data_IF_368130052963
#
_entry.id   IF_368130052963
#
_cell.length_a   1.000
_cell.length_b   1.000
_cell.length_c   1.000
_cell.angle_alpha   90.00
_cell.angle_beta   90.00
_cell.angle_gamma   90.00
#
_symmetry.space_group_name_H-M   'P 1'
#
loop_
_entity.id
_entity.type
_entity.pdbx_description
1 polymer ?
#
# COMPACT_ATOMS: atom_id res chain seq x y z
N UNK A 1 7.23 -19.71 9.17
CA UNK A 1 7.84 -19.31 9.80
C UNK A 1 7.43 -18.63 11.09
N UNK A 2 7.47 -18.73 12.03
CA UNK A 2 7.31 -18.46 13.31
C UNK A 2 7.76 -17.26 13.50
N UNK A 3 6.81 -15.83 14.15
CA UNK A 3 7.39 -14.74 13.80
C UNK A 3 8.11 -13.90 15.17
N UNK A 4 8.90 -13.35 14.70
CA UNK A 4 9.51 -12.67 15.42
C UNK A 4 9.08 -11.64 16.74
N UNK A 5 9.75 -12.06 17.97
CA UNK A 5 9.29 -11.50 19.03
C UNK A 5 8.80 -10.07 19.43
N UNK A 6 9.83 -9.27 18.32
CA UNK A 6 9.65 -8.14 17.40
C UNK A 6 8.39 -7.38 17.38
N UNK A 7 7.93 -8.63 15.95
CA UNK A 7 7.35 -8.76 15.34
C UNK A 7 5.53 -8.84 15.90
N UNK A 8 5.57 -9.95 16.95
CA UNK A 8 4.14 -10.28 17.88
C UNK A 8 4.18 -9.06 18.70
N UNK A 9 5.44 -7.98 19.56
CA UNK A 9 5.08 -7.05 20.30
C UNK A 9 4.26 -5.95 19.16
N UNK A 10 4.93 -5.87 18.03
CA UNK A 10 4.46 -4.46 16.85
C UNK A 10 2.67 -4.80 16.62
N UNK A 11 2.53 -6.16 15.90
CA UNK A 11 0.58 -6.60 15.99
C UNK A 11 0.65 -6.58 17.11
N UNK A 12 0.70 -6.32 18.43
CA UNK A 12 -0.06 -6.28 19.66
C UNK A 12 -0.15 -4.92 19.74
N UNK A 13 0.26 -3.68 19.58
CA UNK A 13 0.48 -2.70 19.99
C UNK A 13 -0.23 -2.20 18.76
N UNK A 14 -0.15 -2.31 17.34
CA UNK A 14 -1.51 -2.40 16.35
C UNK A 14 -2.89 -2.27 16.79
N UNK A 15 -2.95 -3.70 17.35
CA UNK A 15 -4.25 -4.49 17.50
C UNK A 15 -4.52 -3.56 18.57
N UNK A 16 -4.28 -2.86 19.86
CA UNK A 16 -4.37 -2.18 20.59
C UNK A 16 -4.46 -0.43 20.50
N UNK A 17 -4.24 0.21 19.85
CA UNK A 17 -4.29 1.55 18.73
C UNK A 17 -5.31 1.68 18.54
N UNK A 18 -6.17 0.19 17.74
CA UNK A 18 -7.52 0.25 16.78
C UNK A 18 -8.74 0.25 18.04
N UNK A 19 -8.49 -0.90 18.80
CA UNK A 19 -9.18 -0.41 20.19
C UNK A 19 -9.57 0.38 21.37
N UNK A 20 -8.49 0.91 21.29
CA UNK A 20 -9.11 1.80 22.60
C UNK A 20 -7.74 3.47 22.33
N UNK A 21 -8.71 4.66 22.32
CA UNK A 21 -8.30 5.85 22.78
C UNK A 21 -7.12 5.72 23.57
N UNK A 22 -7.18 5.21 24.86
CA UNK A 22 -6.09 5.28 26.08
C UNK A 22 -4.72 4.86 25.55
N UNK A 23 -4.83 3.56 25.07
CA UNK A 23 -3.41 3.53 24.66
C UNK A 23 -2.63 4.29 23.67
N UNK A 24 -3.30 5.10 22.93
CA UNK A 24 -2.72 6.07 22.18
C UNK A 24 -2.36 7.12 23.09
N UNK A 25 -3.05 7.78 23.95
CA UNK A 25 -2.54 8.76 24.33
C UNK A 25 -1.10 7.94 25.49
N UNK A 26 -1.21 6.94 26.32
CA UNK A 26 -0.50 6.42 27.23
C UNK A 26 1.45 5.92 26.47
N UNK A 27 0.96 5.48 24.99
CA UNK A 27 1.85 5.44 24.31
C UNK A 27 2.60 6.85 23.78
N UNK A 28 1.80 7.93 23.80
CA UNK A 28 2.77 9.25 23.47
C UNK A 28 3.24 10.07 25.32
N UNK A 29 2.72 9.72 26.41
CA UNK A 29 3.38 9.91 27.42
C UNK A 29 4.55 8.99 27.66
N UNK A 30 4.13 7.48 27.48
CA UNK A 30 5.43 7.10 27.14
C UNK A 30 6.73 7.70 26.42
N UNK A 31 6.73 7.65 25.31
CA UNK A 31 7.21 8.46 24.12
C UNK A 31 8.03 9.33 24.82
N UNK A 32 7.33 10.34 25.23
CA UNK A 32 6.89 11.88 25.57
C UNK A 32 8.67 12.14 27.33
N UNK A 33 8.09 10.75 27.92
CA UNK A 33 9.26 10.89 29.22
C UNK A 33 10.21 9.87 28.58
N UNK A 34 10.65 9.33 27.45
CA UNK A 34 11.69 9.22 26.55
C UNK A 34 12.32 10.00 26.32
N UNK A 35 12.05 10.95 25.13
CA UNK A 35 12.32 12.36 24.63
C UNK A 35 13.19 12.64 25.21
N UNK A 36 14.50 13.09 24.86
CA UNK A 36 15.18 14.34 25.45
C UNK A 36 15.80 14.97 24.55
N UNK A 37 15.16 16.25 24.33
CA UNK A 37 15.85 17.43 23.50
C UNK A 37 16.96 17.88 23.04
N UNK A 38 17.70 18.05 21.89
CA UNK A 38 19.24 18.80 22.15
C UNK A 38 19.39 19.54 23.05
N UNK A 39 18.31 20.49 23.19
CA UNK A 39 18.46 21.43 24.21
C UNK A 39 18.48 21.70 25.50
N UNK A 40 18.26 19.86 25.95
CA UNK A 40 18.51 19.55 27.19
C UNK A 40 19.70 19.21 27.52
N UNK A 41 20.54 18.81 26.81
CA UNK A 41 21.25 17.54 26.74
C UNK A 41 22.19 18.18 27.16
N UNK A 42 23.50 18.13 28.15
CA UNK A 42 25.33 19.02 27.91
C UNK A 42 25.72 18.86 26.93
N UNK A 43 26.53 19.65 26.40
CA UNK A 43 27.57 19.76 25.11
C UNK A 43 28.12 18.40 24.93
N UNK A 44 28.81 17.50 26.01
CA UNK A 44 29.05 16.34 25.49
C UNK A 44 28.52 15.05 25.43
N UNK A 45 27.33 15.26 25.97
CA UNK A 45 26.14 14.39 25.77
C UNK A 45 25.48 14.63 24.26
N UNK A 46 25.69 16.15 23.67
CA UNK A 46 25.39 16.38 22.54
C UNK A 46 26.03 15.57 21.56
N UNK A 47 27.54 16.48 21.64
CA UNK A 47 28.52 15.48 20.74
C UNK A 47 28.43 13.96 21.01
N UNK A 48 27.92 13.42 21.93
CA UNK A 48 28.08 11.83 21.98
C UNK A 48 27.20 10.96 20.94
N UNK A 49 25.68 11.83 21.37
CA UNK A 49 24.49 11.62 20.35
C UNK A 49 24.94 11.76 19.05
N UNK A 50 25.53 13.37 18.62
CA UNK A 50 25.83 13.17 17.12
C UNK A 50 26.77 12.32 16.58
N UNK A 51 27.80 12.03 17.21
CA UNK A 51 28.80 10.63 16.63
C UNK A 51 28.10 9.26 16.80
N UNK A 52 27.27 8.88 17.36
CA UNK A 52 26.57 7.74 17.51
C UNK A 52 25.33 7.91 16.31
N UNK A 53 24.49 8.74 16.09
CA UNK A 53 24.01 8.95 14.81
C UNK A 53 25.01 8.84 13.81
N UNK A 54 25.78 9.24 13.51
CA UNK A 54 27.04 9.09 12.95
C UNK A 54 27.78 8.29 12.16
N UNK A 55 27.69 7.44 12.88
CA UNK A 55 27.95 5.83 13.03
C UNK A 55 27.06 4.88 12.91
N UNK A 56 25.94 5.11 13.26
CA UNK A 56 24.58 4.36 12.67
C UNK A 56 24.20 4.55 11.36
N UNK A 57 24.34 6.21 10.58
CA UNK A 57 24.40 6.63 9.27
C UNK A 57 25.61 5.98 8.33
N UNK A 58 26.82 5.73 9.28
CA UNK A 58 27.77 4.95 8.26
C UNK A 58 27.43 3.35 7.92
N UNK A 59 26.68 2.78 9.07
CA UNK A 59 26.36 1.34 9.50
C UNK A 59 25.18 1.44 8.30
N UNK A 60 24.40 1.73 8.34
CA UNK A 60 23.45 1.70 7.25
C UNK A 60 23.80 2.03 5.89
N UNK A 61 24.67 3.01 5.37
CA UNK A 61 25.34 2.97 4.54
C UNK A 61 26.49 2.01 3.83
N UNK A 62 26.97 1.29 4.32
CA UNK A 62 27.98 0.17 4.55
C UNK A 62 26.92 -0.87 3.97
N UNK A 63 25.95 -1.19 5.09
CA UNK A 63 24.83 -2.29 4.72
C UNK A 63 24.33 -1.72 3.36
N UNK A 64 23.21 -0.84 2.81
CA UNK A 64 23.04 -0.57 1.65
C UNK A 64 24.22 -0.86 0.30
N UNK A 65 25.23 -0.40 0.71
CA UNK A 65 26.41 -0.72 -0.17
C UNK A 65 26.67 -2.24 -0.67
N UNK A 66 26.59 -3.01 0.35
CA UNK A 66 26.96 -4.80 0.23
C UNK A 66 25.77 -4.97 -0.47
N UNK A 67 24.50 -4.93 0.44
CA UNK A 67 22.86 -5.43 -0.29
C UNK A 67 22.72 -5.22 -2.13
N UNK A 68 23.29 -4.19 -2.60
CA UNK A 68 23.58 -3.25 -3.86
C UNK A 68 24.28 -4.54 -4.91
N UNK A 69 25.39 -4.75 -4.22
CA UNK A 69 26.68 -5.60 -4.48
C UNK A 69 25.82 -6.90 -5.08
N UNK A 70 25.43 -7.57 -4.16
CA UNK A 70 24.35 -9.04 -3.88
C UNK A 70 23.66 -8.90 -4.63
N UNK A 71 23.10 -7.98 -5.41
CA UNK A 71 21.77 -8.00 -6.18
C UNK A 71 22.40 -7.83 -7.75
N UNK A 72 24.11 -7.29 -8.15
CA UNK A 72 24.91 -6.95 -9.11
C UNK A 72 24.82 -8.48 -9.31
N UNK A 73 25.64 -9.32 -8.36
CA UNK A 73 26.56 -10.38 -8.59
C UNK A 73 25.14 -11.49 -8.88
N UNK A 74 23.84 -11.01 -8.72
CA UNK A 74 23.05 -12.34 -9.22
C UNK A 74 22.83 -11.83 -10.55
N UNK A 75 22.96 -10.99 -10.96
CA UNK A 75 22.87 -10.78 -12.47
C UNK A 75 23.88 -10.72 -13.79
N UNK A 76 24.94 -10.97 -13.81
CA UNK A 76 26.01 -11.16 -14.52
C UNK A 76 26.29 -12.71 -15.34
N UNK A 77 25.13 -13.60 -15.21
CA UNK A 77 25.08 -14.92 -15.74
C UNK A 77 23.91 -14.78 -17.30
N UNK A 78 23.59 -14.03 -17.54
CA UNK A 78 22.95 -13.71 -18.62
C UNK A 78 23.75 -13.35 -19.63
N UNK A 79 24.06 -14.27 -20.83
CA UNK A 79 25.28 -13.13 -22.28
C UNK A 79 24.54 -12.04 -22.57
N UNK A 80 24.89 -11.13 -22.32
CA UNK A 80 24.57 -9.95 -23.41
C UNK A 80 25.51 -9.92 -23.97
N UNK A 81 24.97 -10.59 -25.54
CA UNK A 81 25.47 -10.15 -26.70
C UNK A 81 26.03 -8.71 -26.71
N UNK A 82 26.62 -8.06 -26.44
CA UNK A 82 27.23 -6.72 -27.40
C UNK A 82 27.44 -6.92 -28.67
N UNK A 83 26.63 -6.43 -29.56
CA UNK A 83 27.07 -6.03 -30.73
C UNK A 83 27.88 -4.65 -31.05
N UNK A 84 29.38 -5.13 -30.83
CA UNK A 84 30.15 -4.30 -31.50
C UNK A 84 30.10 -4.26 -32.98
N UNK A 85 29.41 -2.83 -33.68
CA UNK A 85 29.66 -2.59 -34.83
C UNK A 85 30.69 -2.10 -35.32
N UNK A 86 31.70 -3.47 -35.33
CA UNK A 86 33.20 -2.65 -35.96
C UNK A 86 32.88 -2.77 -37.74
N UNK A 87 33.51 -2.01 -38.08
CA UNK A 87 33.33 -1.57 -39.71
C UNK A 87 34.04 -2.62 -40.45
N UNK A 88 33.16 -2.97 -41.65
CA UNK A 88 33.84 -4.10 -42.52
C UNK A 88 35.04 -3.71 -42.93
N UNK A 89 35.83 -4.46 -42.53
CA UNK A 89 36.51 -5.00 -43.27
C UNK A 89 36.37 -6.69 -43.48
N UNK A 90 36.43 -6.90 -45.40
CA UNK A 90 36.11 -8.05 -45.62
C UNK A 90 37.56 -9.74 -44.87
N UNK A 91 37.40 -9.87 -44.09
CA UNK A 91 38.12 -10.83 -43.96
C UNK A 91 37.46 -12.51 -45.00
N UNK A 92 38.50 -12.37 -45.61
CA UNK A 92 38.18 -13.98 -46.37
C UNK A 92 37.92 -15.47 -45.25
N UNK A 93 37.27 -15.84 -44.96
CA UNK A 93 36.91 -16.94 -44.10
C UNK A 93 37.12 -18.08 -44.65
N UNK A 94 37.99 -18.85 -45.04
CA UNK A 94 38.20 -20.08 -45.76
C UNK A 94 37.25 -20.81 -44.62
N UNK A 95 35.56 -21.59 -45.59
CA UNK A 95 34.95 -22.17 -44.62
C UNK A 95 35.44 -23.74 -45.15
N UNK A 96 36.13 -24.38 -44.31
CA UNK A 96 36.32 -25.39 -44.70
C UNK A 96 35.25 -26.83 -43.78
N UNK A 97 34.89 -27.59 -45.12
CA UNK A 97 33.72 -28.51 -44.36
C UNK A 97 34.07 -29.49 -43.83
N UNK A 98 34.27 -29.03 -42.63
CA UNK A 98 34.65 -30.45 -40.97
C UNK A 98 33.49 -30.97 -41.10
N UNK A 99 34.08 -32.34 -41.45
CA UNK A 99 32.80 -33.80 -41.22
C UNK A 99 32.21 -33.36 -39.78
N UNK A 100 31.36 -33.03 -39.36
CA UNK A 100 30.75 -32.74 -37.99
C UNK A 100 30.89 -34.00 -37.40
N UNK A 101 31.73 -34.45 -36.59
CA UNK A 101 32.04 -35.64 -35.63
C UNK A 101 31.03 -36.17 -34.91
N UNK A 102 29.96 -37.02 -35.09
CA UNK A 102 28.68 -37.66 -34.33
C UNK A 102 28.98 -37.01 -32.84
N UNK A 103 28.38 -36.32 -32.60
CA UNK A 103 27.72 -35.44 -31.42
C UNK A 103 28.18 -37.16 -30.61
N UNK A 104 29.35 -37.39 -29.42
CA UNK A 104 29.25 -38.36 -28.63
C UNK A 104 28.29 -38.65 -27.88
N UNK A 105 28.01 -40.15 -27.65
CA UNK A 105 27.19 -40.51 -26.49
C UNK A 105 26.85 -39.69 -25.40
N UNK A 106 28.22 -38.99 -24.86
CA UNK A 106 27.98 -38.48 -23.57
C UNK A 106 26.91 -36.96 -23.92
N UNK A 107 26.45 -36.51 -25.18
CA UNK A 107 26.01 -35.19 -25.29
C UNK A 107 24.75 -35.26 -25.45
N UNK A 108 24.28 -36.38 -25.78
CA UNK A 108 22.48 -36.87 -25.80
C UNK A 108 22.23 -37.32 -24.40
N UNK A 109 23.11 -37.89 -23.46
CA UNK A 109 22.64 -38.02 -21.95
C UNK A 109 22.23 -36.98 -21.34
N UNK A 110 23.71 -35.40 -21.58
CA UNK A 110 22.99 -34.15 -21.08
C UNK A 110 22.37 -33.32 -21.02
N UNK A 111 21.68 -34.01 -22.45
CA UNK A 111 20.47 -33.26 -23.20
C UNK A 111 19.09 -34.26 -22.44
N UNK A 112 19.11 -35.31 -22.72
CA UNK A 112 18.18 -35.64 -21.76
C UNK A 112 17.73 -35.74 -20.34
N UNK A 113 19.12 -35.81 -19.31
CA UNK A 113 19.28 -34.75 -18.03
C UNK A 113 18.42 -33.30 -18.05
N UNK A 114 19.12 -32.64 -18.77
CA UNK A 114 18.64 -31.31 -18.64
C UNK A 114 16.50 -31.60 -19.21
N UNK A 115 16.04 -32.17 -19.93
CA UNK A 115 14.96 -32.20 -20.40
C UNK A 115 14.22 -32.65 -19.48
N UNK A 116 14.83 -33.73 -18.27
CA UNK A 116 14.34 -34.41 -17.42
C UNK A 116 14.14 -33.23 -16.29
N UNK A 117 15.21 -32.44 -15.87
CA UNK A 117 15.30 -31.20 -15.21
C UNK A 117 13.79 -29.98 -15.32
N UNK A 118 13.47 -30.09 -16.71
CA UNK A 118 12.91 -28.86 -16.74
C UNK A 118 11.18 -29.59 -16.71
N UNK A 119 11.17 -30.85 -17.01
CA UNK A 119 9.89 -31.91 -16.63
C UNK A 119 9.50 -31.84 -15.22
N UNK A 120 11.06 -32.06 -14.33
CA UNK A 120 10.92 -31.99 -12.55
C UNK A 120 9.87 -29.92 -12.46
N UNK A 121 10.73 -29.66 -13.06
CA UNK A 121 10.69 -27.91 -12.36
C UNK A 121 9.27 -27.60 -13.00
N UNK A 122 8.69 -28.13 -14.23
CA UNK A 122 7.01 -28.16 -14.61
C UNK A 122 5.92 -28.51 -13.99
N UNK A 123 6.37 -29.59 -13.11
CA UNK A 123 5.48 -30.51 -12.70
C UNK A 123 5.20 -30.05 -11.13
N UNK A 124 6.67 -29.48 -10.44
CA UNK A 124 6.46 -28.79 -9.21
C UNK A 124 5.84 -27.17 -9.24
N UNK A 125 6.07 -26.52 -9.90
CA UNK A 125 4.82 -25.24 -10.52
C UNK A 125 2.90 -25.74 -10.70
N UNK A 126 3.00 -27.21 -11.45
CA UNK A 126 2.31 -27.58 -11.46
C UNK A 126 1.11 -28.00 -10.51
N UNK A 127 1.73 -28.72 -9.29
CA UNK A 127 1.89 -29.10 -8.06
C UNK A 127 1.00 -27.86 -6.84
N UNK A 128 2.39 -26.69 -7.28
CA UNK A 128 2.17 -25.46 -6.56
C UNK A 128 0.85 -24.86 -7.27
N UNK A 129 -0.02 -24.65 -8.00
CA UNK A 129 -1.24 -24.12 -8.69
C UNK A 129 -2.45 -24.88 -8.25
N UNK A 130 -1.94 -26.44 -8.26
CA UNK A 130 -3.40 -27.07 -7.34
C UNK A 130 -3.29 -27.02 -6.25
N UNK A 131 -1.91 -26.49 -5.52
CA UNK A 131 -2.57 -26.26 -3.78
C UNK A 131 -2.98 -25.23 -3.76
N UNK A 132 -2.69 -23.99 -4.60
CA UNK A 132 -3.38 -22.78 -4.69
C UNK A 132 -4.90 -23.04 -4.74
N UNK A 133 -5.55 -23.51 -5.77
CA UNK A 133 -6.61 -23.41 -6.38
C UNK A 133 -7.45 -24.50 -5.28
N UNK A 134 -6.92 -25.85 -4.62
CA UNK A 134 -7.51 -26.13 -3.17
C UNK A 134 -7.86 -25.55 -2.53
N UNK A 135 -7.14 -24.43 -1.71
CA UNK A 135 -6.81 -23.61 -0.89
C UNK A 135 -7.95 -22.66 -1.28
N UNK A 136 -8.33 -21.93 -2.44
CA UNK A 136 -9.19 -21.11 -2.91
C UNK A 136 -10.33 -22.15 -2.64
N UNK A 137 -10.72 -22.83 -3.47
CA UNK A 137 -12.00 -23.77 -3.04
C UNK A 137 -12.34 -24.13 -1.68
N UNK A 138 -11.78 -24.37 -1.12
CA UNK A 138 -11.54 -24.75 0.54
C UNK A 138 -12.21 -23.51 0.79
N UNK A 139 -11.49 -22.10 1.32
CA UNK A 139 -11.80 -21.26 1.67
C UNK A 139 -13.17 -20.28 1.34
N UNK A 140 -13.74 -21.32 0.10
CA UNK A 140 -15.00 -20.63 -0.57
C UNK A 140 -16.02 -21.61 -0.16
N UNK A 141 -16.22 -23.03 0.12
CA UNK A 141 -16.85 -23.71 0.63
C UNK A 141 -16.85 -23.77 2.18
N UNK A 142 -15.82 -23.47 2.50
CA UNK A 142 -15.95 -22.61 4.76
C UNK A 142 -17.30 -21.59 4.47
N UNK A 143 -16.67 -20.69 3.57
CA UNK A 143 -18.20 -19.79 3.82
C UNK A 143 -19.37 -19.71 2.95
N UNK A 144 -19.34 -20.85 2.14
CA UNK A 144 -20.67 -21.17 2.20
C UNK A 144 -21.54 -22.15 3.41
N UNK A 145 -20.78 -23.23 3.74
CA UNK A 145 -21.25 -23.46 4.84
C UNK A 145 -21.34 -22.43 6.46
N UNK A 146 -20.48 -21.82 6.58
CA UNK A 146 -20.48 -20.26 7.82
C UNK A 146 -21.68 -19.59 7.08
N UNK A 147 -22.27 -19.52 5.71
CA UNK A 147 -23.20 -18.88 5.15
C UNK A 147 -24.88 -19.99 5.63
N UNK A 148 -24.65 -21.15 5.42
CA UNK A 148 -25.82 -22.10 5.34
C UNK A 148 -25.98 -22.08 7.35
N UNK A 149 -24.76 -22.16 7.88
CA UNK A 149 -24.98 -22.65 9.23
C UNK A 149 -25.40 -21.28 10.49
N UNK A 150 -25.85 -20.12 9.13
CA UNK A 150 -25.64 -18.82 10.07
C UNK A 150 -27.78 -18.72 10.20
N UNK A 151 -27.77 -19.97 9.90
CA UNK A 151 -29.34 -19.83 9.52
C UNK A 151 -30.42 -18.86 8.41
N UNK A 152 -31.19 -19.23 7.98
CA UNK A 152 -32.15 -18.42 7.13
C UNK A 152 -32.94 -17.16 8.20
N UNK A 153 -31.90 -16.38 8.23
CA UNK A 153 -32.56 -15.32 9.32
C UNK A 153 -33.21 -14.52 7.88
N UNK A 154 -34.45 -14.13 8.53
CA UNK A 154 -35.85 -13.90 7.61
C UNK A 154 -35.28 -13.09 6.45
N UNK A 155 -35.79 -13.49 5.41
CA UNK A 155 -35.49 -12.07 4.07
C UNK A 155 -35.42 -10.82 4.49
N UNK A 156 -36.26 -10.34 5.20
CA UNK A 156 -36.18 -8.88 5.33
C UNK A 156 -34.55 -8.29 6.08
N UNK A 157 -34.37 -9.20 7.04
CA UNK A 157 -33.01 -8.65 7.91
C UNK A 157 -32.33 -9.00 7.14
N UNK A 158 -31.67 -10.05 6.37
CA UNK A 158 -31.04 -10.03 5.22
C UNK A 158 -30.64 -9.06 3.97
N UNK A 159 -31.88 -8.27 3.72
CA UNK A 159 -32.02 -7.14 3.32
C UNK A 159 -31.55 -5.70 3.65
N UNK A 160 -31.64 -5.95 5.21
CA UNK A 160 -31.59 -4.71 5.78
C UNK A 160 -29.80 -4.65 5.62
N UNK A 161 -28.97 -5.90 6.32
CA UNK A 161 -27.61 -5.82 6.62
C UNK A 161 -27.03 -5.28 4.81
N UNK A 162 -27.48 -6.11 3.93
CA UNK A 162 -26.76 -5.60 2.69
C UNK A 162 -26.24 -3.74 2.42
N UNK A 163 -25.44 -4.20 2.01
CA UNK A 163 -24.70 -2.63 1.71
C UNK A 163 -25.62 -2.03 0.29
N UNK A 164 -26.05 -0.66 0.41
CA UNK A 164 -26.79 -0.13 -0.80
C UNK A 164 -26.64 -0.39 -1.96
N UNK A 165 -25.56 -0.92 -2.80
CA UNK A 165 -25.24 -1.33 -3.45
C UNK A 165 -25.92 -2.68 -4.19
N UNK A 166 -25.73 -3.51 -3.07
CA UNK A 166 -26.16 -4.92 -3.13
C UNK A 166 -27.60 -4.93 -2.73
N UNK A 167 -28.26 -3.97 -2.10
CA UNK A 167 -29.75 -4.22 -1.88
C UNK A 167 -30.00 -3.73 -3.19
N UNK A 168 -29.32 -2.63 -3.62
CA UNK A 168 -30.10 -2.05 -5.17
C UNK A 168 -29.87 -3.25 -6.30
N UNK A 169 -28.92 -3.72 -6.17
CA UNK A 169 -28.82 -5.10 -7.25
C UNK A 169 -29.81 -6.54 -7.08
N UNK A 170 -30.06 -6.68 -5.78
CA UNK A 170 -30.50 -7.78 -5.38
C UNK A 170 -32.52 -7.20 -5.83
N UNK A 171 -32.85 -5.80 -5.13
CA UNK A 171 -33.82 -5.44 -5.92
C UNK A 171 -34.05 -5.42 -7.20
N UNK A 172 -33.55 -4.89 -7.69
CA UNK A 172 -33.04 -4.60 -9.54
C UNK A 172 -33.30 -6.42 -10.06
N UNK A 173 -33.11 -7.19 -9.40
CA UNK A 173 -32.89 -8.80 -9.98
C UNK A 173 -34.37 -9.05 -9.74
N UNK A 174 -34.84 -8.83 -8.14
CA UNK A 174 -36.19 -9.45 -8.00
C UNK A 174 -37.10 -9.08 -8.78
N UNK A 175 -37.39 -7.53 -9.20
CA UNK A 175 -38.19 -6.67 -9.87
C UNK A 175 -37.93 -7.01 -11.47
N UNK A 176 -36.96 -7.99 -11.88
CA UNK A 176 -37.05 -8.35 -13.17
C UNK A 176 -36.70 -7.21 -14.28
N UNK A 177 -35.96 -6.44 -14.01
CA UNK A 177 -35.63 -4.92 -14.49
C UNK A 177 -34.73 -5.12 -15.56
N UNK A 178 -35.59 -5.13 -16.94
CA UNK A 178 -34.26 -5.21 -18.31
C UNK A 178 -33.28 -4.63 -18.30
N UNK A 179 -32.32 -5.01 -19.18
CA UNK A 179 -31.01 -4.45 -19.25
C UNK A 179 -30.99 -3.02 -19.96
N UNK A 180 -31.96 -2.94 -20.31
CA UNK A 180 -32.27 -1.17 -21.27
C UNK A 180 -32.38 0.28 -19.82
N UNK A 181 -33.48 -0.54 -19.21
CA UNK A 181 -33.62 0.16 -18.19
C UNK A 181 -32.87 0.21 -16.66
N UNK A 182 -32.24 -0.72 -17.17
CA UNK A 182 -31.08 -0.99 -16.10
C UNK A 182 -30.29 0.31 -14.90
N UNK A 183 -29.62 0.78 -16.20
CA UNK A 183 -29.03 1.93 -15.82
C UNK A 183 -30.00 3.24 -15.21
N UNK A 184 -30.46 3.97 -16.15
CA UNK A 184 -31.41 4.86 -14.81
C UNK A 184 -32.57 4.45 -13.52
N UNK A 185 -32.93 3.21 -13.78
CA UNK A 185 -33.24 2.71 -12.75
C UNK A 185 -31.87 2.66 -11.34
N UNK A 186 -31.26 1.93 -11.71
CA UNK A 186 -30.27 1.23 -10.73
C UNK A 186 -29.46 2.94 -9.80
N UNK A 187 -29.84 3.90 -10.83
CA UNK A 187 -28.91 5.22 -9.97
C UNK A 187 -30.10 5.57 -9.39
N UNK A 188 -31.29 6.14 -9.68
CA UNK A 188 -32.21 6.49 -8.61
C UNK A 188 -32.74 5.75 -7.15
N UNK A 189 -32.53 3.73 -7.63
CA UNK A 189 -32.88 3.56 -6.47
C UNK A 189 -31.89 2.87 -5.69
N UNK A 190 -30.36 2.98 -6.47
CA UNK A 190 -28.89 3.58 -5.39
C UNK A 190 -29.52 4.53 -4.12
N UNK A 191 -29.32 5.73 -5.49
CA UNK A 191 -29.38 6.91 -4.32
C UNK A 191 -30.77 6.52 -3.37
N UNK A 192 -31.90 5.89 -3.72
CA UNK A 192 -33.09 5.93 -2.52
C UNK A 192 -32.68 5.21 -1.58
N UNK A 193 -32.09 3.91 -1.81
CA UNK A 193 -31.52 3.30 -0.35
C UNK A 193 -30.14 3.79 0.15
N UNK A 194 -29.42 4.64 -0.55
CA UNK A 194 -28.58 5.21 0.31
C UNK A 194 -29.13 6.30 1.71
N UNK A 195 -29.98 7.00 0.80
CA UNK A 195 -31.28 8.43 1.65
C UNK A 195 -31.33 7.37 2.98
N UNK A 196 -32.37 6.24 2.45
CA UNK A 196 -33.38 5.13 3.68
C UNK A 196 -32.23 4.87 4.72
N UNK A 197 -31.42 4.12 4.44
CA UNK A 197 -30.26 3.59 5.20
C UNK A 197 -29.90 4.85 5.93
N UNK A 198 -29.64 6.19 5.56
CA UNK A 198 -29.37 7.49 6.73
C UNK A 198 -30.28 8.03 7.23
N UNK A 199 -31.33 7.82 6.95
CA UNK A 199 -32.43 8.41 8.07
C UNK A 199 -33.04 7.20 8.97
N UNK A 200 -33.13 5.86 8.61
CA UNK A 200 -32.87 4.81 9.79
C UNK A 200 -31.57 5.26 10.64
N UNK A 201 -30.75 5.71 10.40
CA UNK A 201 -29.63 5.86 10.84
C UNK A 201 -29.21 7.01 11.96
N UNK A 202 -29.86 8.06 11.61
CA UNK A 202 -29.86 9.40 12.11
C UNK A 202 -30.95 10.07 12.21
N UNK A 203 -32.02 10.15 13.53
CA UNK A 203 -33.13 10.89 13.28
C UNK A 203 -32.90 12.17 12.65
N UNK A 204 -33.87 12.46 11.72
CA UNK A 204 -33.77 14.25 11.22
C UNK A 204 -33.28 15.15 11.46
N UNK A 205 -31.42 14.99 10.89
CA UNK A 205 -30.64 16.08 10.61
C UNK A 205 -29.88 15.68 9.33
N UNK A 206 -29.70 16.38 8.37
CA UNK A 206 -29.02 16.14 7.19
C UNK A 206 -27.72 16.41 7.57
N UNK A 207 -27.17 15.75 8.23
CA UNK A 207 -25.59 16.73 8.64
C UNK A 207 -24.56 16.06 7.53
N UNK A 208 -23.19 16.73 7.37
CA UNK A 208 -22.24 16.45 6.50
C UNK A 208 -22.00 15.43 6.09
N UNK A 209 -21.83 14.37 6.95
CA UNK A 209 -21.67 12.65 7.16
C UNK A 209 -22.63 12.46 6.09
N UNK A 210 -23.64 12.84 5.48
CA UNK A 210 -24.89 12.51 4.23
C UNK A 210 -24.26 12.62 2.65
N UNK A 211 -23.20 14.35 2.97
CA UNK A 211 -22.73 14.40 2.04
C UNK A 211 -21.91 13.74 1.74
N UNK A 212 -21.11 12.90 2.36
CA UNK A 212 -19.55 12.01 1.99
C UNK A 212 -20.04 10.67 1.85
N UNK A 213 -21.13 10.40 1.77
CA UNK A 213 -21.68 9.01 2.03
C UNK A 213 -22.19 9.08 0.11
N UNK A 214 -22.80 10.42 0.02
CA UNK A 214 -23.65 10.27 -1.00
C UNK A 214 -22.24 10.98 -2.36
N UNK A 215 -21.08 11.85 -1.80
CA UNK A 215 -19.78 11.58 -2.63
C UNK A 215 -19.03 10.05 -3.31
N UNK A 216 -19.19 9.26 -1.64
CA UNK A 216 -18.59 8.10 -2.06
C UNK A 216 -19.45 7.08 -2.93
N UNK A 217 -20.22 7.03 -3.40
CA UNK A 217 -21.43 6.27 -4.09
C UNK A 217 -21.90 7.49 -5.59
N UNK A 218 -21.09 8.62 -5.91
CA UNK A 218 -21.17 9.73 -6.67
C UNK A 218 -22.66 10.23 -7.42
N UNK A 219 -23.39 10.06 -6.36
CA UNK A 219 -24.84 10.69 -6.24
C UNK A 219 -25.34 11.65 -5.75
N UNK A 220 -24.51 13.00 -5.82
CA UNK A 220 -24.34 14.34 -5.68
C UNK A 220 -25.17 14.84 -6.73
N UNK A 221 -25.38 14.40 -8.22
CA UNK A 221 -25.78 14.85 -9.10
C UNK A 221 -27.90 14.40 -9.02
N UNK A 222 -28.04 13.43 -8.62
CA UNK A 222 -29.73 13.21 -8.11
C UNK A 222 -29.65 13.61 -6.95
N UNK A 223 -28.88 14.17 -6.19
CA UNK A 223 -29.15 14.85 -4.52
C UNK A 223 -29.04 16.52 -5.06
N UNK A 224 -28.31 17.09 -5.88
CA UNK A 224 -28.66 17.83 -6.57
C UNK A 224 -30.00 18.67 -7.05
N UNK A 225 -30.12 18.03 -7.65
CA UNK A 225 -31.49 17.68 -9.09
C UNK A 225 -32.60 17.85 -7.58
N UNK A 226 -33.00 16.96 -7.03
CA UNK A 226 -33.93 16.54 -5.90
C UNK A 226 -34.17 17.96 -4.66
N UNK A 227 -32.92 18.25 -4.61
CA UNK A 227 -33.02 19.92 -3.51
C UNK A 227 -33.24 20.89 -4.61
N UNK A 228 -33.02 21.04 -5.63
CA UNK A 228 -32.97 22.11 -6.79
C UNK A 228 -31.91 23.17 -6.23
N UNK A 229 -30.59 22.01 -6.02
CA UNK A 229 -29.17 23.27 -5.23
C UNK A 229 -28.36 22.65 -6.31
N UNK A 230 -27.53 23.89 -6.26
CA UNK A 230 -26.63 23.49 -7.44
C UNK A 230 -25.22 22.54 -6.93
N UNK A 231 -24.71 21.65 -7.59
CA UNK A 231 -23.80 21.03 -7.28
C UNK A 231 -22.75 21.49 -6.32
N UNK A 232 -22.27 22.52 -6.59
CA UNK A 232 -21.43 23.64 -6.49
C UNK A 232 -21.61 24.14 -4.87
N UNK A 233 -23.14 23.99 -4.58
CA UNK A 233 -23.44 24.66 -3.31
C UNK A 233 -23.69 23.81 -2.00
N UNK A 234 -23.99 22.48 -2.81
CA UNK A 234 -23.59 21.67 -2.24
C UNK A 234 -22.40 20.93 -1.53
N UNK A 235 -21.37 21.02 -2.07
CA UNK A 235 -19.82 20.62 -2.17
C UNK A 235 -19.62 21.83 -0.99
N UNK A 236 -19.26 20.78 0.43
CA UNK A 236 -18.23 21.96 1.37
C UNK A 236 -17.26 21.85 1.16
N UNK A 237 -16.64 23.02 0.88
CA UNK A 237 -15.31 23.05 0.64
C UNK A 237 -14.67 22.57 2.20
N UNK A 238 -13.46 22.39 1.91
CA UNK A 238 -12.90 21.65 3.28
C UNK A 238 -12.36 23.02 3.54
N UNK A 239 -13.11 23.44 5.37
CA UNK A 239 -12.82 24.99 5.68
C UNK A 239 -10.91 24.77 5.74
N UNK A 240 -10.30 26.13 4.93
CA UNK A 240 -9.38 26.39 5.11
C UNK A 240 -8.56 26.43 6.44
N UNK A 241 -7.87 25.76 6.94
CA UNK A 241 -7.72 25.77 8.64
C UNK A 241 -6.77 26.88 8.66
N UNK A 242 -7.01 27.74 8.55
CA UNK A 242 -6.48 29.20 8.99
C UNK A 242 -5.43 28.97 10.44
N UNK A 243 -4.26 28.71 10.25
CA UNK A 243 -3.32 28.09 11.32
C UNK A 243 -2.96 29.53 12.13
N UNK A 244 -3.67 29.64 13.05
CA UNK A 244 -3.52 31.04 13.97
C UNK A 244 -1.74 31.19 13.89
N UNK A 245 -1.71 32.21 13.72
CA UNK A 245 0.14 33.10 13.74
C UNK A 245 1.18 32.32 14.94
N UNK A 246 0.11 32.26 16.01
CA UNK A 246 1.00 31.21 17.48
C UNK A 246 1.56 29.93 16.79
N UNK A 247 0.43 29.02 16.38
CA UNK A 247 0.87 28.31 16.14
C UNK A 247 1.63 28.01 14.73
N UNK A 248 2.02 28.81 13.84
CA UNK A 248 3.16 29.14 12.60
C UNK A 248 4.81 29.26 12.90
N UNK A 249 4.50 30.40 14.04
CA UNK A 249 5.65 30.77 14.49
C UNK A 249 6.32 29.32 15.29
N UNK A 250 5.48 28.66 16.14
CA UNK A 250 5.84 27.45 16.96
C UNK A 250 6.60 26.21 15.92
N UNK A 251 5.75 26.10 14.85
CA UNK A 251 6.18 25.12 14.01
C UNK A 251 7.95 25.62 12.87
N UNK A 252 7.57 26.87 12.80
CA UNK A 252 8.89 27.65 12.42
C UNK A 252 10.05 27.37 13.47
N UNK A 253 9.71 27.62 14.69
CA UNK A 253 10.86 27.53 15.73
C UNK A 253 11.05 26.43 16.25
N UNK A 254 10.33 25.48 15.45
CA UNK A 254 10.52 23.59 15.84
C UNK A 254 11.75 23.34 14.29
N UNK A 255 10.92 23.66 13.25
CA UNK A 255 11.72 23.51 12.56
C UNK A 255 12.90 24.01 11.85
N UNK A 256 13.86 25.32 12.65
CA UNK A 256 15.10 25.92 12.33
C UNK A 256 16.17 25.32 13.46
N UNK A 257 15.31 24.41 14.59
CA UNK A 257 16.44 23.82 15.18
C UNK A 257 17.11 22.75 14.67
N UNK A 258 18.50 23.02 15.09
CA UNK A 258 19.89 22.49 14.55
C UNK A 258 19.77 21.05 14.60
N UNK A 259 18.60 20.30 15.33
CA UNK A 259 18.69 18.98 15.94
C UNK A 259 17.16 18.38 14.79
N UNK A 260 17.01 19.34 14.03
CA UNK A 260 15.82 18.69 12.88
C UNK A 260 16.33 19.01 11.45
N UNK A 261 17.30 20.40 11.46
CA UNK A 261 18.41 20.94 10.00
C UNK A 261 18.94 20.03 10.04
N UNK A 262 19.83 19.19 10.70
CA UNK A 262 20.63 18.54 10.28
C UNK A 262 20.88 17.43 10.20
N UNK A 263 19.73 16.30 10.11
CA UNK A 263 19.00 15.17 9.86
C UNK A 263 18.59 15.24 7.82
N UNK A 264 19.41 15.55 6.94
CA UNK A 264 18.79 15.39 5.64
C UNK A 264 18.92 14.27 5.40
N UNK A 265 17.84 13.90 4.54
CA UNK A 265 17.43 12.68 3.73
C UNK A 265 18.66 12.47 2.67
N UNK A 266 19.03 11.34 2.70
CA UNK A 266 20.08 10.88 2.12
C UNK A 266 20.36 11.22 0.16
N UNK A 267 21.30 11.47 0.08
CA UNK A 267 21.67 11.84 -1.40
C UNK A 267 21.28 10.44 -2.38
N UNK A 268 20.05 10.37 -2.59
CA UNK A 268 19.84 9.67 -3.84
C UNK A 268 18.61 9.88 -3.84
N UNK A 269 18.31 11.24 -4.19
CA UNK A 269 17.73 11.43 -5.73
C UNK A 269 17.69 11.41 -6.57
N UNK A 270 17.80 10.16 -7.04
CA UNK A 270 18.02 9.50 -8.30
C UNK A 270 16.82 10.07 -9.30
N UNK A 271 17.00 10.94 -10.54
CA UNK A 271 16.67 11.09 -11.41
C UNK A 271 15.88 9.71 -12.41
N UNK A 272 14.75 9.84 -11.72
CA UNK A 272 14.49 8.53 -12.81
C UNK A 272 13.88 9.58 -14.61
N UNK A 273 13.90 8.70 -15.57
CA UNK A 273 13.55 8.97 -17.09
C UNK A 273 12.61 10.08 -17.17
N UNK A 274 11.10 10.19 -16.21
CA UNK A 274 10.61 11.60 -15.97
C UNK A 274 10.97 12.51 -15.29
N UNK A 275 11.13 13.76 -15.15
CA UNK A 275 11.74 14.80 -14.32
C UNK A 275 10.49 14.88 -13.33
N UNK A 276 9.49 13.62 -12.47
CA UNK A 276 8.97 13.87 -11.13
C UNK A 276 9.75 13.42 -10.62
N UNK A 277 9.80 14.29 -9.68
CA UNK A 277 10.18 14.09 -8.29
C UNK A 277 9.61 12.71 -7.55
N UNK A 278 10.10 11.57 -7.22
CA UNK A 278 9.59 10.81 -6.06
C UNK A 278 9.39 11.88 -4.91
N UNK A 279 8.07 11.69 -4.09
CA UNK A 279 8.25 12.16 -2.90
C UNK A 279 8.93 11.21 -1.82
N UNK A 280 10.13 10.83 -1.51
CA UNK A 280 10.59 10.44 -0.22
C UNK A 280 10.77 11.75 0.87
N UNK A 281 9.56 12.57 0.93
CA UNK A 281 9.09 13.10 1.22
C UNK A 281 8.26 12.70 2.98
N UNK A 282 7.84 11.99 2.67
CA UNK A 282 6.82 11.03 3.84
C UNK A 282 7.48 10.70 4.89
N UNK A 283 8.45 9.83 5.00
CA UNK A 283 9.22 9.55 6.16
C UNK A 283 9.38 10.89 7.14
N UNK A 284 10.57 11.75 6.46
CA UNK A 284 11.05 12.46 7.12
C UNK A 284 9.89 13.62 8.04
N UNK A 285 8.90 13.99 7.03
CA UNK A 285 7.69 14.78 7.64
C UNK A 285 7.26 13.96 8.47
N UNK A 286 6.62 13.18 8.66
CA UNK A 286 6.26 11.55 9.25
C UNK A 286 7.27 11.71 10.91
N UNK A 287 8.20 11.68 10.66
CA UNK A 287 8.81 11.72 12.15
C UNK A 287 9.48 13.13 12.68
N UNK A 288 9.14 14.15 11.99
CA UNK A 288 9.27 14.99 12.28
C UNK A 288 8.06 15.79 12.82
N UNK A 289 6.54 15.61 12.09
CA UNK A 289 5.61 15.57 13.00
C UNK A 289 5.32 14.86 14.18
N UNK A 290 6.06 13.71 14.89
CA UNK A 290 6.12 12.98 15.71
C UNK A 290 6.53 13.44 16.62
N UNK A 291 7.85 13.98 16.14
CA UNK A 291 8.67 14.92 17.26
C UNK A 291 7.92 15.90 17.42
N UNK A 292 7.39 17.06 16.99
CA UNK A 292 6.71 18.17 17.47
C UNK A 292 5.62 17.80 17.93
N UNK A 293 4.58 16.76 18.30
CA UNK A 293 3.64 16.33 18.59
C UNK A 293 4.24 15.94 20.26
N UNK A 294 5.20 15.69 20.22
CA UNK A 294 5.81 15.10 21.46
C UNK A 294 6.41 16.13 22.67
N UNK A 295 6.56 17.29 21.36
CA UNK A 295 7.07 18.64 22.13
C UNK A 295 5.73 19.53 22.45
N UNK A 296 4.57 19.28 21.61
CA UNK A 296 3.88 20.25 21.77
C UNK A 296 2.60 19.55 21.49
N UNK A 297 1.95 18.93 23.18
CA UNK A 297 1.16 17.59 23.25
C UNK A 297 -0.79 18.61 22.89
#
# INVERSE_FOLDING_TARGET
MPLSRAEIQRRYRERKKKESGSFLKNDRERKRKNYVTVSMLSEPEAKKRREETNKRMKKNYKKKKNANVDNTVHMENEPVTRQSTSKKGTQLTASMKFKKTRKSKKASNLNQMKSLYKSISSLKERIEKLIRTKKSLQNKLQRIESRAQQGTQSLNDELERLTPRSKTDKEMRSNGVSPRQKKTIRRKLLFLNVLQNEIKRKSIKVTVSTIEIVKKYRQMKALGKLLQKDRRTLNVKPKKIILTSKLKMKVQSFLEREDNSVTMPGKKDTVSKDKKQKKILTDYLHILHAKFCLENP
#
